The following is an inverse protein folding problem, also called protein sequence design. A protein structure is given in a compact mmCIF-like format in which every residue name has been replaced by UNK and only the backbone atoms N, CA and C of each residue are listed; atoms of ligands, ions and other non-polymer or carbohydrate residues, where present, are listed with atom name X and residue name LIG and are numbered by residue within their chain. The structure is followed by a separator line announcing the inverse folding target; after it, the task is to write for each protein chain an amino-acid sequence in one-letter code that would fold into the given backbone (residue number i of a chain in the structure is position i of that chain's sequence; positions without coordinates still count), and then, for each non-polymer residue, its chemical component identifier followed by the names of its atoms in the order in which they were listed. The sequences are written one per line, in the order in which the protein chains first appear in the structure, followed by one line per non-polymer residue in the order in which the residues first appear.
data_IF_024532382121
#
_entry.id   IF_024532382121
#
_cell.length_a   1.000
_cell.length_b   1.000
_cell.length_c   1.000
_cell.angle_alpha   90.00
_cell.angle_beta   90.00
_cell.angle_gamma   90.00
#
_symmetry.space_group_name_H-M   'P 1'
#
loop_
_entity.id
_entity.type
_entity.pdbx_description
1 polymer ?
#
# COMPACT_ATOMS: atom_id res chain seq x y z
N UNK A 1 5.38 35.14 -16.28
CA UNK A 1 6.23 33.39 -15.40
C UNK A 1 4.97 32.75 -15.73
N UNK A 2 4.41 31.55 -16.38
CA UNK A 2 3.76 30.66 -16.71
C UNK A 2 3.89 30.04 -14.86
N UNK A 3 2.77 30.01 -14.12
CA UNK A 3 2.68 29.21 -13.16
C UNK A 3 3.01 27.96 -12.98
N UNK A 4 3.79 27.66 -12.50
CA UNK A 4 3.91 25.91 -12.31
C UNK A 4 3.14 25.30 -11.60
N UNK A 5 2.46 24.28 -13.05
CA UNK A 5 1.25 23.44 -12.29
C UNK A 5 1.45 22.81 -11.52
N UNK A 6 0.61 22.64 -10.43
CA UNK A 6 0.91 22.07 -9.41
C UNK A 6 -0.07 20.11 -9.33
N UNK A 7 0.78 19.42 -9.35
CA UNK A 7 0.37 18.03 -9.05
C UNK A 7 -1.26 17.74 -8.36
N UNK A 8 -2.23 17.52 -8.28
CA UNK A 8 -3.21 17.51 -7.15
C UNK A 8 -2.83 16.01 -6.89
N UNK A 9 -3.07 15.39 -5.46
CA UNK A 9 -2.71 14.18 -5.12
C UNK A 9 -3.55 13.86 -4.03
N UNK A 10 -4.19 12.55 -3.90
CA UNK A 10 -4.79 12.18 -2.69
C UNK A 10 -3.94 11.11 -2.18
N UNK A 11 -3.52 10.88 -0.95
CA UNK A 11 -2.28 9.69 -0.32
C UNK A 11 -3.65 8.73 0.92
N UNK A 12 -4.29 8.01 0.74
CA UNK A 12 -4.60 7.46 1.84
C UNK A 12 -3.61 6.90 3.04
N UNK A 13 -3.86 6.33 4.35
CA UNK A 13 -3.25 5.91 5.33
C UNK A 13 -1.79 6.98 5.79
N UNK A 14 -2.06 8.89 5.28
CA UNK A 14 -1.24 9.48 5.43
C UNK A 14 -0.81 9.82 7.08
N UNK A 15 -1.69 9.78 8.21
CA UNK A 15 -1.56 10.09 9.22
C UNK A 15 -0.48 9.50 9.82
N UNK A 16 0.18 8.45 9.42
CA UNK A 16 1.18 7.69 10.09
C UNK A 16 2.01 7.28 8.67
N UNK A 17 3.78 6.40 9.29
CA UNK A 17 4.41 5.39 8.47
C UNK A 17 4.47 5.75 7.43
N UNK A 18 4.69 5.26 5.98
CA UNK A 18 5.09 5.89 4.45
C UNK A 18 4.11 6.40 4.19
N UNK A 19 2.39 6.71 4.44
CA UNK A 19 1.55 7.11 4.03
C UNK A 19 1.84 8.78 4.23
N UNK A 20 2.57 8.89 5.54
CA UNK A 20 2.95 10.30 6.40
C UNK A 20 3.99 10.57 5.60
N UNK A 21 5.03 9.88 5.19
CA UNK A 21 6.17 10.17 4.72
C UNK A 21 6.00 10.72 2.95
N UNK A 22 4.90 9.94 2.80
CA UNK A 22 4.84 10.07 0.72
C UNK A 22 3.48 11.47 0.90
N UNK A 23 2.99 11.81 1.74
CA UNK A 23 2.68 12.61 1.82
C UNK A 23 3.35 14.32 2.11
N UNK A 24 4.40 14.20 3.08
CA UNK A 24 5.11 14.94 2.71
C UNK A 24 6.47 15.21 2.16
N UNK A 25 6.54 13.87 1.34
CA UNK A 25 8.06 14.33 0.16
C UNK A 25 6.64 14.97 -0.81
N UNK A 26 5.28 14.32 -1.40
CA UNK A 26 4.88 15.31 -2.63
C UNK A 26 4.49 16.58 -2.09
N UNK A 27 4.36 16.98 -0.73
CA UNK A 27 4.19 18.47 -0.48
C UNK A 27 5.74 19.52 -0.77
N UNK A 28 6.89 18.67 -0.48
CA UNK A 28 7.96 19.38 -0.81
C UNK A 28 8.38 19.14 -1.69
N UNK A 29 7.74 18.44 -2.98
CA UNK A 29 8.03 18.53 -4.48
C UNK A 29 6.88 19.45 -5.06
N UNK A 30 6.26 20.30 -4.05
CA UNK A 30 5.63 21.20 -5.07
C UNK A 30 3.86 21.20 -5.27
N UNK A 31 3.38 19.55 -4.88
CA UNK A 31 1.77 19.01 -5.25
C UNK A 31 1.16 19.39 -4.16
N UNK A 32 -0.14 19.81 -4.28
CA UNK A 32 -0.99 20.07 -3.07
C UNK A 32 -1.63 18.30 -3.25
N UNK A 33 -1.53 18.50 -1.52
CA UNK A 33 -1.79 16.89 -1.70
C UNK A 33 -3.17 17.32 -0.12
N UNK A 34 -3.93 16.19 -0.22
CA UNK A 34 -5.16 15.50 0.25
C UNK A 34 -4.93 14.52 0.72
N UNK A 35 -4.66 13.92 2.65
CA UNK A 35 -4.54 13.24 3.21
C UNK A 35 -5.70 12.64 3.26
N UNK A 36 -6.19 11.23 3.62
CA UNK A 36 -7.13 11.01 3.82
C UNK A 36 -6.83 9.37 4.66
N UNK A 37 -7.23 9.91 6.46
CA UNK A 37 -6.73 8.85 7.11
C UNK A 37 -8.71 8.96 8.34
N UNK A 38 -8.68 8.37 9.44
CA UNK A 38 -9.75 8.30 10.11
C UNK A 38 -9.43 9.46 11.79
N UNK A 39 -7.91 9.79 11.20
CA UNK A 39 -7.25 10.17 12.54
C UNK A 39 -6.67 11.46 12.19
N UNK A 40 -7.37 12.97 12.51
CA UNK A 40 -6.80 13.97 12.12
C UNK A 40 -5.22 14.24 12.68
N UNK A 41 -4.07 13.77 12.62
CA UNK A 41 -2.94 14.12 12.62
C UNK A 41 -2.22 15.49 11.98
N UNK A 42 -2.07 16.84 12.36
CA UNK A 42 -1.79 17.62 11.68
C UNK A 42 -0.86 17.39 10.71
N UNK A 43 -0.83 18.26 9.23
CA UNK A 43 0.87 18.11 8.34
C UNK A 43 0.58 19.50 8.13
N UNK A 44 1.55 20.60 8.28
CA UNK A 44 1.86 21.71 7.73
C UNK A 44 1.56 21.91 6.07
N UNK A 45 0.86 22.09 5.27
CA UNK A 45 0.65 22.56 3.92
C UNK A 45 -0.03 21.03 3.22
N UNK A 46 -0.65 20.48 3.97
CA UNK A 46 -1.70 19.37 3.91
C UNK A 46 -2.78 18.96 3.85
N UNK A 47 -3.44 19.23 3.37
CA UNK A 47 -5.19 19.26 3.49
C UNK A 47 -5.45 17.85 4.11
N UNK A 48 -6.12 17.48 5.05
CA UNK A 48 -6.74 16.25 6.18
C UNK A 48 -7.95 16.36 5.46
N UNK A 49 -8.66 15.03 4.93
CA UNK A 49 -9.66 14.70 4.94
C UNK A 49 -10.22 13.79 6.12
N UNK A 50 -11.32 13.65 6.77
CA UNK A 50 -11.42 12.26 7.63
C UNK A 50 -12.00 11.42 7.09
N UNK A 51 -11.44 10.37 6.62
CA UNK A 51 -11.76 9.23 5.86
C UNK A 51 -11.51 7.80 6.61
N UNK A 52 -12.86 7.25 6.61
CA UNK A 52 -12.56 5.33 6.35
C UNK A 52 -12.77 5.31 4.89
N UNK A 53 -11.80 4.53 4.30
CA UNK A 53 -11.45 3.60 3.44
C UNK A 53 -12.35 3.11 3.12
N UNK A 54 -13.00 2.66 4.10
CA UNK A 54 -13.38 1.33 4.00
C UNK A 54 -15.38 1.47 3.59
N UNK A 55 -15.66 3.16 3.63
CA UNK A 55 -16.75 3.05 3.72
C UNK A 55 -16.77 4.00 2.26
N UNK A 56 -17.22 3.72 1.51
CA UNK A 56 -17.93 3.85 0.08
C UNK A 56 -18.12 5.47 -0.20
N UNK A 57 -19.39 5.68 0.54
CA UNK A 57 -19.87 6.99 0.97
C UNK A 57 -19.11 8.08 1.15
N UNK A 58 -18.23 7.78 2.60
CA UNK A 58 -17.52 8.50 2.40
C UNK A 58 -16.38 8.95 1.46
N UNK A 59 -15.38 8.58 0.68
CA UNK A 59 -14.42 8.02 -0.17
C UNK A 59 -14.79 9.11 -1.03
N UNK A 60 -16.12 8.42 -1.57
CA UNK A 60 -16.83 9.41 -2.94
C UNK A 60 -17.07 11.04 -2.60
N UNK A 61 -17.94 11.07 -1.27
CA UNK A 61 -18.13 12.62 -0.81
C UNK A 61 -16.37 13.15 -0.90
N UNK A 62 -15.22 12.43 -0.20
CA UNK A 62 -14.37 13.28 -0.46
C UNK A 62 -13.69 13.18 -1.86
N UNK A 63 -13.58 13.11 -2.55
CA UNK A 63 -13.03 13.02 -4.09
C UNK A 63 -14.06 13.77 -4.69
N UNK A 64 -15.27 14.22 -4.26
CA UNK A 64 -16.13 15.03 -4.52
C UNK A 64 -15.84 16.45 -4.59
N UNK A 65 -15.62 16.54 -3.10
CA UNK A 65 -14.99 18.18 -2.60
C UNK A 65 -13.76 18.55 -3.33
N UNK A 66 -13.37 17.70 -3.15
CA UNK A 66 -11.58 17.79 -4.14
C UNK A 66 -11.92 18.15 -5.36
N UNK A 67 -12.44 17.67 -5.96
CA UNK A 67 -12.90 18.00 -7.62
C UNK A 67 -13.85 19.21 -7.68
N UNK A 68 -14.42 19.45 -6.71
CA UNK A 68 -15.23 20.77 -6.89
C UNK A 68 -13.96 21.86 -6.84
N UNK A 69 -12.85 21.56 -5.71
CA UNK A 69 -11.96 23.01 -5.27
C UNK A 69 -11.30 22.56 -6.48
N UNK A 70 -10.51 21.50 -6.69
CA UNK A 70 -9.40 21.68 -7.41
C UNK A 70 -9.84 21.28 -9.31
N UNK A 71 -10.97 20.77 -9.52
CA UNK A 71 -11.33 20.70 -10.90
C UNK A 71 -10.74 19.51 -11.26
N UNK A 72 -9.65 18.39 -10.86
CA UNK A 72 -9.20 17.52 -11.46
C UNK A 72 -8.36 16.74 -10.34
N UNK A 73 -7.84 15.63 -10.63
CA UNK A 73 -7.18 14.65 -9.64
C UNK A 73 -6.21 13.97 -10.39
N UNK A 74 -4.71 14.06 -10.08
CA UNK A 74 -3.26 13.65 -11.34
C UNK A 74 -3.04 12.58 -10.26
N UNK A 75 -2.85 12.18 -9.17
CA UNK A 75 -2.44 10.95 -8.60
C UNK A 75 -3.25 10.49 -7.55
N UNK A 76 -3.70 9.64 -7.23
CA UNK A 76 -3.82 8.74 -6.15
C UNK A 76 -2.36 7.83 -5.33
N UNK A 77 -1.91 7.51 -4.07
CA UNK A 77 -1.39 6.54 -3.36
C UNK A 77 -2.00 6.28 -2.47
N UNK A 78 -2.46 4.63 -2.61
CA UNK A 78 -3.29 3.84 -1.85
C UNK A 78 -2.36 3.43 -0.89
N UNK A 79 -1.71 3.81 0.94
CA UNK A 79 -1.11 3.36 1.61
C UNK A 79 -2.16 2.92 2.65
N UNK A 80 -3.28 3.16 2.34
CA UNK A 80 -3.78 2.63 4.23
C UNK A 80 -3.89 1.16 3.99
N UNK A 81 -3.46 0.70 5.07
CA UNK A 81 -3.28 -0.70 5.35
C UNK A 81 -2.78 -1.11 6.94
N UNK A 82 -3.24 -2.62 7.33
CA UNK A 82 -2.64 -3.25 8.76
C UNK A 82 -2.35 -4.47 8.59
N UNK A 83 -1.68 -5.22 9.40
CA UNK A 83 -1.34 -6.45 9.04
C UNK A 83 -1.89 -7.47 10.11
N UNK A 84 -2.03 -8.69 10.20
CA UNK A 84 -2.67 -9.38 10.76
C UNK A 84 -1.72 -10.90 10.54
N UNK A 85 -0.88 -11.14 12.28
CA UNK A 85 -0.05 -12.23 12.22
C UNK A 85 -0.83 -13.66 13.06
N UNK A 86 -0.41 -14.82 12.67
CA UNK A 86 -0.93 -15.95 13.78
C UNK A 86 -1.27 -16.75 12.90
N UNK A 87 -1.16 -17.80 13.66
CA UNK A 87 -2.03 -19.19 12.48
C UNK A 87 -3.09 -18.90 12.36
N UNK A 88 -3.32 -19.23 10.46
CA UNK A 88 -5.03 -19.53 9.95
C UNK A 88 -6.32 -20.32 11.14
N UNK A 89 -5.72 -21.00 11.26
CA UNK A 89 -6.91 -21.80 12.32
C UNK A 89 -7.55 -21.09 13.38
N UNK A 90 -6.23 -20.16 14.03
CA UNK A 90 -6.61 -18.92 15.45
C UNK A 90 -7.04 -18.12 14.55
N UNK A 91 -6.95 -17.48 13.74
CA UNK A 91 -7.16 -16.04 12.99
C UNK A 91 -8.88 -16.08 12.83
N UNK A 92 -9.74 -15.38 13.49
CA UNK A 92 -11.12 -15.61 13.14
C UNK A 92 -11.58 -15.01 11.44
N UNK A 93 -12.38 -15.82 10.92
CA UNK A 93 -13.29 -15.20 9.66
C UNK A 93 -13.44 -13.54 9.65
N UNK A 94 -13.98 -12.85 10.86
CA UNK A 94 -13.85 -11.45 10.63
C UNK A 94 -12.87 -10.61 10.97
N UNK A 95 -11.71 -10.93 11.47
CA UNK A 95 -10.14 -10.22 11.44
C UNK A 95 -9.82 -10.36 10.19
N UNK A 96 -9.47 -11.78 9.42
CA UNK A 96 -9.61 -11.71 8.04
C UNK A 96 -10.33 -10.78 7.52
N UNK A 97 -11.74 -10.42 7.29
CA UNK A 97 -12.65 -9.41 6.19
C UNK A 97 -11.85 -8.34 7.01
N UNK A 98 -11.98 -8.21 7.82
CA UNK A 98 -11.59 -6.49 8.59
C UNK A 98 -9.87 -6.35 7.56
N UNK A 99 -9.11 -7.24 7.39
CA UNK A 99 -7.87 -6.74 7.02
C UNK A 99 -8.39 -6.61 5.23
N UNK A 100 -8.87 -7.24 4.77
CA UNK A 100 -9.05 -7.33 3.35
C UNK A 100 -9.79 -6.40 2.91
N UNK A 101 -11.05 -5.88 4.00
CA UNK A 101 -11.72 -4.10 4.28
C UNK A 101 -10.92 -3.06 3.61
N UNK A 102 -10.22 -2.84 4.57
CA UNK A 102 -8.58 -1.94 4.51
C UNK A 102 -7.96 -2.53 3.32
N UNK A 103 -7.28 -3.46 3.45
CA UNK A 103 -6.59 -3.27 2.44
C UNK A 103 -6.45 -3.35 1.02
N UNK A 104 -7.58 -4.73 0.80
CA UNK A 104 -7.81 -4.28 -0.68
C UNK A 104 -9.38 -3.64 -1.18
N UNK A 105 -10.50 -3.75 -0.17
CA UNK A 105 -11.69 -2.92 -1.17
C UNK A 105 -11.36 -1.37 -0.26
N UNK A 106 -10.85 -1.16 0.84
CA UNK A 106 -10.56 0.12 0.58
C UNK A 106 -9.47 0.97 -0.72
N UNK A 107 -8.96 0.38 -1.42
CA UNK A 107 -7.90 0.60 -2.19
C UNK A 107 -9.04 0.46 -3.71
N UNK A 108 -9.91 -0.29 -3.19
CA UNK A 108 -11.14 -0.85 -4.59
C UNK A 108 -11.95 0.74 -4.71
N UNK A 109 -12.26 1.30 -3.45
CA UNK A 109 -13.32 2.37 -3.47
C UNK A 109 -12.58 3.67 -3.59
N UNK A 110 -11.27 3.71 -3.58
CA UNK A 110 -10.72 5.36 -3.37
C UNK A 110 -10.55 5.09 -4.98
N UNK A 111 -10.11 3.97 -5.36
CA UNK A 111 -9.65 3.62 -7.03
C UNK A 111 -11.28 4.09 -7.93
N UNK A 112 -12.14 3.29 -7.29
CA UNK A 112 -13.48 3.62 -8.20
C UNK A 112 -14.13 4.98 -8.08
N UNK A 113 -13.92 5.37 -7.14
CA UNK A 113 -13.70 7.12 -7.13
C UNK A 113 -13.06 7.98 -7.70
N UNK A 114 -11.74 7.97 -7.78
CA UNK A 114 -11.14 8.81 -8.62
C UNK A 114 -10.74 8.22 -10.36
N UNK A 115 -11.21 7.26 -10.69
CA UNK A 115 -11.79 7.00 -12.26
C UNK A 115 -12.14 7.50 -13.04
N UNK A 116 -13.45 7.73 -12.75
CA UNK A 116 -14.72 8.53 -14.12
C UNK A 116 -13.73 10.47 -13.65
N UNK A 117 -13.14 10.94 -12.79
CA UNK A 117 -12.11 11.72 -12.75
C UNK A 117 -11.37 11.86 -14.05
N UNK A 118 -10.44 11.01 -13.63
CA UNK A 118 -9.17 10.64 -14.33
C UNK A 118 -9.59 10.62 -16.11
N UNK A 119 -10.71 9.36 -16.12
CA UNK A 119 -10.63 8.86 -17.61
C UNK A 119 -11.45 9.90 -18.59
N UNK A 120 -12.19 11.24 -17.86
CA UNK A 120 -12.52 12.13 -17.93
C UNK A 120 -12.03 13.35 -18.52
N UNK A 121 -10.74 13.37 -17.57
CA UNK A 121 -9.26 14.22 -17.99
C UNK A 121 -8.42 13.94 -19.15
N UNK A 122 -8.58 12.35 -19.08
CA UNK A 122 -7.70 11.88 -19.91
C UNK A 122 -6.27 11.62 -19.55
N UNK A 123 -6.15 11.98 -17.83
CA UNK A 123 -4.98 11.42 -17.37
C UNK A 123 -5.55 11.32 -16.22
N UNK A 124 -3.94 10.23 -15.58
CA UNK A 124 -4.60 10.15 -14.45
C UNK A 124 -2.95 9.11 -13.37
N UNK A 125 -2.66 8.56 -12.66
CA UNK A 125 -1.88 8.31 -11.83
C UNK A 125 -1.73 7.39 -10.79
N UNK A 126 -2.37 6.41 -10.65
CA UNK A 126 -2.77 5.48 -9.75
C UNK A 126 -1.91 4.61 -8.86
N UNK A 127 -1.22 4.45 -7.74
CA UNK A 127 -0.29 3.86 -6.90
C UNK A 127 -0.86 3.20 -6.17
N UNK A 128 -0.82 1.86 -6.55
CA UNK A 128 -1.14 1.00 -5.11
C UNK A 128 0.27 0.43 -4.47
N UNK A 129 -0.05 0.44 -3.39
CA UNK A 129 1.10 -0.44 -2.40
C UNK A 129 1.01 -1.52 -1.73
N UNK A 130 1.44 -2.46 -2.54
CA UNK A 130 2.04 -3.54 -2.40
C UNK A 130 2.80 -4.22 -1.47
N UNK A 131 3.12 -5.61 -1.38
CA UNK A 131 4.65 -5.91 -0.53
C UNK A 131 5.09 -7.00 -1.59
N UNK A 132 6.57 -7.33 -1.00
CA UNK A 132 7.30 -8.43 -1.23
C UNK A 132 6.31 -9.97 -0.60
N UNK A 133 5.78 -9.81 0.37
CA UNK A 133 5.20 -11.16 0.73
C UNK A 133 3.75 -11.23 -0.34
N UNK A 134 3.17 -10.08 -1.31
CA UNK A 134 2.05 -11.00 -2.00
C UNK A 134 3.17 -11.89 -3.17
N UNK A 135 4.38 -12.28 -3.11
CA UNK A 135 5.04 -13.13 -4.25
C UNK A 135 5.89 -14.54 -2.83
N UNK A 136 6.38 -13.84 -1.75
CA UNK A 136 7.41 -14.53 -0.71
C UNK A 136 5.72 -14.53 0.22
N UNK A 137 5.25 -16.00 -0.13
CA UNK A 137 4.09 -16.50 1.03
C UNK A 137 4.47 -16.76 2.19
N UNK A 138 4.99 -15.28 3.06
CA UNK A 138 5.29 -15.67 4.32
C UNK A 138 3.80 -16.65 5.54
N UNK A 139 4.28 -17.49 5.81
CA UNK A 139 4.05 -18.59 7.06
C UNK A 139 3.69 -17.57 8.53
N UNK A 140 2.44 -17.49 8.96
CA UNK A 140 1.35 -17.02 10.06
C UNK A 140 1.32 -14.90 9.54
N UNK A 141 1.16 -14.86 8.41
CA UNK A 141 1.34 -13.90 8.04
C UNK A 141 0.44 -13.40 6.38
N UNK A 142 -0.75 -14.94 6.61
CA UNK A 142 -1.12 -16.25 5.39
C UNK A 142 -2.22 -14.39 5.11
N UNK A 143 -3.09 -14.09 5.89
CA UNK A 143 -3.83 -13.02 5.32
C UNK A 143 -3.79 -11.40 4.72
N UNK A 144 -2.49 -11.30 5.56
CA UNK A 144 -1.94 -9.82 4.88
C UNK A 144 -1.26 -10.27 3.42
N UNK A 145 -0.40 -11.32 3.41
CA UNK A 145 0.21 -11.53 2.11
C UNK A 145 -0.67 -11.99 0.84
N UNK A 146 -1.99 -12.55 1.29
CA UNK A 146 -2.87 -12.76 0.32
C UNK A 146 -3.79 -11.56 -0.20
N UNK A 147 -4.27 -10.64 0.83
CA UNK A 147 -4.67 -9.42 0.59
C UNK A 147 -3.79 -8.46 -0.46
N UNK A 148 -2.57 -8.39 -0.22
CA UNK A 148 -1.31 -7.78 -1.19
C UNK A 148 -1.03 -8.63 -2.53
N UNK A 149 -1.27 -9.92 -2.49
CA UNK A 149 -1.51 -10.23 -3.85
C UNK A 149 -2.48 -10.29 -4.68
N UNK A 150 -3.85 -10.16 -3.65
CA UNK A 150 -4.65 -9.09 -4.77
C UNK A 150 -4.97 -7.90 -4.86
N UNK A 151 -4.20 -7.29 -4.12
CA UNK A 151 -3.68 -6.32 -4.52
C UNK A 151 -3.34 -5.84 -5.78
N UNK A 152 -1.75 -6.55 -6.07
CA UNK A 152 -1.49 -7.05 -7.28
C UNK A 152 -1.62 -6.95 -8.23
N UNK A 153 -2.33 -8.53 -8.20
CA UNK A 153 -3.39 -9.22 -9.53
C UNK A 153 -4.70 -8.13 -10.00
N UNK A 154 -5.24 -7.20 -9.21
CA UNK A 154 -6.45 -6.48 -9.10
C UNK A 154 -5.45 -4.62 -10.08
N UNK A 155 -4.31 -4.77 -9.47
CA UNK A 155 -3.76 -3.36 -10.27
C UNK A 155 -2.97 -4.26 -11.47
N UNK A 156 -2.55 -4.79 -12.02
CA UNK A 156 -2.36 -5.52 -13.47
C UNK A 156 -2.99 -5.37 -14.43
N UNK A 157 -5.26 -5.92 -13.75
CA UNK A 157 -5.94 -6.00 -14.79
C UNK A 157 -6.94 -4.81 -14.58
N UNK A 158 -6.70 -3.88 -13.82
CA UNK A 158 -6.70 -2.57 -13.50
C UNK A 158 -5.66 -1.91 -14.58
N UNK A 159 -4.45 -1.81 -14.78
CA UNK A 159 -3.82 -0.72 -15.92
C UNK A 159 -4.47 -1.53 -17.51
N UNK A 160 -4.58 -2.29 -17.41
CA UNK A 160 -5.12 -2.94 -19.28
C UNK A 160 -6.42 -2.33 -19.40
N UNK A 161 -7.26 -1.98 -18.33
CA UNK A 161 -8.49 -1.37 -18.48
C UNK A 161 -8.58 -0.08 -18.71
N UNK A 162 -7.58 0.61 -18.13
CA UNK A 162 -7.61 2.12 -17.95
C UNK A 162 -6.64 2.60 -18.62
N UNK A 163 -5.45 1.95 -19.11
CA UNK A 163 -4.72 2.93 -20.33
C UNK A 163 -5.00 3.34 -21.33
N UNK A 164 -5.95 2.80 -22.18
CA UNK A 164 -6.71 3.58 -23.34
C UNK A 164 -6.69 5.07 -22.84
N UNK A 165 -7.46 5.11 -21.75
CA UNK A 165 -7.86 6.32 -21.48
C UNK A 165 -6.69 7.56 -20.52
N UNK A 166 -5.43 7.17 -20.48
CA UNK A 166 -4.19 8.02 -20.46
C UNK A 166 -3.94 7.98 -18.76
N UNK A 167 -4.81 6.67 -18.26
CA UNK A 167 -4.56 6.09 -16.96
C UNK A 167 -3.51 5.66 -16.56
N UNK A 168 -2.61 5.35 -15.57
CA UNK A 168 -1.62 4.70 -15.61
C UNK A 168 -1.79 3.98 -14.19
N UNK A 169 -1.63 2.54 -13.90
CA UNK A 169 -1.57 2.00 -12.42
C UNK A 169 -0.43 1.57 -11.78
N UNK A 170 0.39 1.55 -10.81
CA UNK A 170 1.61 1.40 -10.49
C UNK A 170 1.69 0.54 -9.12
N UNK A 171 1.93 -0.51 -8.87
CA UNK A 171 2.54 -1.66 -8.26
C UNK A 171 3.67 -0.81 -7.03
N UNK A 172 3.37 -0.56 -6.02
CA UNK A 172 5.38 -0.26 -5.33
C UNK A 172 5.38 -1.63 -4.42
N UNK A 173 6.00 -2.89 -4.92
CA UNK A 173 6.21 -3.72 -4.33
C UNK A 173 7.21 -2.97 -3.05
N UNK A 174 6.50 -3.22 -1.46
CA UNK A 174 7.67 -3.09 -0.30
C UNK A 174 8.21 -4.54 0.39
N UNK A 175 9.53 -4.17 0.54
CA UNK A 175 9.46 -5.32 1.90
C UNK A 175 9.34 -4.49 3.57
N UNK A 176 10.41 -4.79 3.91
CA UNK A 176 10.53 -4.42 5.44
C UNK A 176 10.85 -2.99 5.71
N UNK A 177 10.00 -2.20 6.45
CA UNK A 177 10.52 -0.80 6.33
C UNK A 177 10.26 -0.06 8.25
N UNK A 178 10.98 0.48 8.71
CA UNK A 178 10.77 0.52 9.97
C UNK A 178 9.65 2.04 10.14
N UNK A 179 8.31 1.34 10.69
CA UNK A 179 7.59 2.35 10.61
C UNK A 179 6.62 1.68 12.05
N UNK A 180 5.46 2.56 12.14
CA UNK A 180 4.77 1.99 13.35
C UNK A 180 3.86 1.32 13.01
N UNK A 181 4.10 0.20 11.85
CA UNK A 181 3.40 -0.82 11.23
C UNK A 181 3.19 -2.10 12.35
N UNK A 182 4.93 -2.48 12.44
CA UNK A 182 5.24 -3.48 13.69
C UNK A 182 4.13 -3.67 14.85
N UNK A 183 3.96 -2.21 15.54
CA UNK A 183 3.32 -2.29 16.81
C UNK A 183 2.12 -2.10 16.60
N UNK A 184 1.33 -1.47 15.26
CA UNK A 184 0.20 -1.35 14.76
C UNK A 184 -0.91 -2.91 14.55
N UNK A 185 0.35 -4.06 14.31
CA UNK A 185 0.07 -5.17 13.89
C UNK A 185 -0.97 -5.90 14.64
N UNK A 186 -1.48 -6.13 14.51
CA UNK A 186 -2.67 -7.70 14.97
C UNK A 186 -2.22 -8.86 15.35
N UNK A 187 -1.39 -9.20 16.49
CA UNK A 187 -0.81 -9.84 16.70
C UNK A 187 -1.44 -11.37 17.31
N UNK A 188 -1.30 -12.36 17.26
CA UNK A 188 -1.84 -13.85 17.93
C UNK A 188 -0.89 -14.43 18.04
N UNK A 189 -0.79 -15.04 19.16
CA UNK A 189 0.60 -15.98 19.67
C UNK A 189 -0.32 -17.49 20.06
N UNK A 190 -1.43 -17.44 19.94
CA UNK A 190 -2.27 -18.56 20.17
C UNK A 190 -2.59 -19.59 19.39
N UNK A 191 -2.28 -21.16 19.96
CA UNK A 191 -1.87 -21.83 19.56
C UNK A 191 -0.50 -22.60 19.60
N UNK A 192 1.08 -21.34 19.78
CA UNK A 192 1.87 -21.45 19.58
C UNK A 192 2.27 -22.91 20.22
N UNK A 193 1.77 -23.54 21.04
CA UNK A 193 2.40 -24.48 21.78
C UNK A 193 2.27 -25.70 20.93
N UNK A 194 0.90 -25.67 20.75
CA UNK A 194 0.12 -26.31 19.33
C UNK A 194 1.16 -26.72 18.23
N UNK A 195 1.74 -25.31 17.28
CA UNK A 195 2.72 -25.42 16.22
C UNK A 195 4.28 -25.33 17.26
N UNK A 196 4.88 -26.09 18.27
CA UNK A 196 5.96 -26.25 18.61
C UNK A 196 6.85 -24.91 18.64
N UNK A 197 5.97 -23.66 19.04
CA UNK A 197 6.74 -22.49 19.07
C UNK A 197 7.12 -21.78 17.94
N UNK A 198 6.57 -22.80 16.77
CA UNK A 198 6.87 -21.53 15.56
C UNK A 198 5.86 -20.24 14.96
N UNK A 199 5.13 -19.65 15.83
CA UNK A 199 4.43 -18.62 15.15
C UNK A 199 5.23 -17.53 15.69
N UNK A 200 5.19 -17.62 17.08
CA UNK A 200 6.28 -16.65 17.96
C UNK A 200 7.73 -16.65 17.67
N UNK A 201 8.02 -17.56 17.14
CA UNK A 201 9.59 -17.77 16.06
C UNK A 201 9.12 -16.66 14.52
N UNK A 202 8.33 -17.20 13.91
CA UNK A 202 8.11 -16.11 12.65
C UNK A 202 8.10 -14.84 12.83
N UNK A 203 6.88 -14.49 13.73
CA UNK A 203 6.34 -12.99 14.03
C UNK A 203 7.52 -12.21 15.08
N UNK A 204 8.45 -13.18 15.90
CA UNK A 204 9.21 -12.09 15.84
C UNK A 204 10.69 -11.96 15.08
N UNK A 205 10.87 -13.15 14.33
CA UNK A 205 11.30 -12.62 12.64
C UNK A 205 11.06 -11.68 12.16
N UNK A 206 9.26 -11.41 11.69
CA UNK A 206 9.06 -10.48 11.00
C UNK A 206 9.57 -9.17 11.81
N UNK A 207 9.36 -9.59 13.05
CA UNK A 207 9.20 -7.72 13.83
C UNK A 207 10.70 -7.50 13.80
N UNK A 208 11.89 -7.73 13.82
CA UNK A 208 13.24 -7.39 13.87
C UNK A 208 13.45 -7.04 12.13
N UNK A 209 13.06 -7.71 11.29
CA UNK A 209 13.20 -7.18 9.65
C UNK A 209 12.78 -6.20 10.12
N UNK A 210 11.48 -6.26 10.15
CA UNK A 210 10.61 -4.59 9.75
C UNK A 210 11.19 -3.37 10.80
N UNK A 211 11.99 -3.60 11.92
CA UNK A 211 13.01 -2.46 12.78
C UNK A 211 14.25 -2.45 12.51
N UNK A 212 14.60 -3.35 11.59
CA UNK A 212 15.75 -3.02 10.79
C UNK A 212 15.42 -2.70 9.37
N UNK A 213 14.59 -2.46 9.00
CA UNK A 213 13.72 -2.12 7.85
C UNK A 213 14.59 -0.87 7.17
N UNK A 214 13.67 -0.47 5.90
CA UNK A 214 14.18 0.37 5.51
C UNK A 214 13.76 2.09 6.46
N UNK A 215 14.63 3.18 5.74
CA UNK A 215 13.76 4.53 6.63
C UNK A 215 12.53 4.74 5.56
N UNK A 216 11.35 5.33 6.41
CA UNK A 216 9.78 5.42 5.57
C UNK A 216 10.59 6.91 5.13
N UNK A 217 10.80 7.98 4.84
CA UNK A 217 11.46 8.82 4.38
C UNK A 217 12.33 8.58 2.79
N UNK A 218 12.73 7.41 3.29
CA UNK A 218 13.40 7.27 1.60
C UNK A 218 12.12 6.99 1.05
N UNK A 219 11.55 5.61 1.34
CA UNK A 219 10.37 4.92 0.84
C UNK A 219 9.58 6.42 -0.11
N UNK A 220 8.75 7.40 1.26
CA UNK A 220 8.16 8.62 0.92
C UNK A 220 8.71 9.25 -0.47
N UNK A 221 10.05 9.70 -0.45
CA UNK A 221 10.66 10.50 -1.30
C UNK A 221 10.39 9.35 -2.83
N UNK A 222 11.20 8.14 -2.82
CA UNK A 222 10.84 6.86 -4.15
C UNK A 222 9.44 6.91 -4.25
N UNK A 223 8.64 7.21 -3.74
CA UNK A 223 7.07 7.19 -3.96
C UNK A 223 6.70 8.37 -5.28
N UNK A 224 7.02 9.78 -4.14
CA UNK A 224 6.83 11.01 -4.91
C UNK A 224 7.67 11.15 -6.21
N UNK A 225 9.08 10.17 -6.34
CA UNK A 225 9.32 10.34 -7.18
C UNK A 225 8.96 9.63 -8.75
N UNK A 226 8.08 8.58 -8.05
CA UNK A 226 7.06 7.64 -9.03
C UNK A 226 6.01 8.36 -9.85
N UNK A 227 5.51 9.50 -9.06
CA UNK A 227 4.66 10.17 -9.28
C UNK A 227 4.64 11.40 -10.32
N UNK A 228 6.17 12.02 -10.68
CA UNK A 228 6.70 12.33 -11.23
C UNK A 228 6.78 12.24 -12.94
N UNK A 229 6.47 10.57 -13.09
CA UNK A 229 6.91 9.85 -14.45
C UNK A 229 6.11 10.10 -15.29
N UNK A 230 6.46 10.30 -16.56
CA UNK A 230 4.99 10.60 -17.46
C UNK A 230 4.51 9.18 -18.17
N UNK A 231 5.66 8.12 -17.90
CA UNK A 231 5.51 6.73 -18.40
C UNK A 231 5.68 5.92 -17.34
N UNK A 232 5.67 5.95 -16.23
CA UNK A 232 5.54 5.03 -15.29
C UNK A 232 5.61 3.42 -15.55
N UNK A 233 6.50 2.61 -15.18
CA UNK A 233 6.16 1.29 -15.15
C UNK A 233 5.62 0.61 -14.21
N UNK A 234 4.77 -0.41 -14.75
CA UNK A 234 3.76 -1.01 -14.31
C UNK A 234 4.23 -1.35 -12.16
N UNK A 235 4.99 -1.87 -12.34
CA UNK A 235 5.76 -2.47 -10.99
C UNK A 235 6.91 -1.63 -10.65
N UNK A 236 7.52 -1.44 -9.51
CA UNK A 236 8.39 -0.84 -8.75
C UNK A 236 9.14 -1.35 -7.69
N UNK A 237 9.88 -1.82 -6.98
CA UNK A 237 10.49 -2.53 -6.12
C UNK A 237 11.60 -1.21 -5.06
N UNK A 238 10.91 -1.21 -3.82
CA UNK A 238 12.06 0.36 -3.51
C UNK A 238 13.40 -0.35 -3.08
N UNK A 239 14.04 -1.27 -3.11
CA UNK A 239 15.22 -1.82 -2.63
C UNK A 239 15.87 -2.55 -3.61
N UNK A 240 17.51 -3.00 -3.99
CA UNK A 240 17.67 -3.67 -4.76
C UNK A 240 17.65 -4.97 -4.36
N UNK A 241 18.05 -5.22 -2.76
CA UNK A 241 17.76 -6.31 -2.05
C UNK A 241 16.14 -6.95 -2.52
N UNK A 242 15.34 -6.09 -2.42
CA UNK A 242 13.64 -7.02 -2.35
C UNK A 242 13.61 -6.81 -4.13
N UNK A 243 14.37 -6.16 -5.00
CA UNK A 243 14.33 -6.39 -6.72
C UNK A 243 14.60 -7.74 -6.72
N UNK A 244 15.93 -8.56 -6.15
CA UNK A 244 16.32 -9.48 -6.76
C UNK A 244 15.16 -10.36 -6.30
N UNK A 245 14.98 -10.27 -4.31
CA UNK A 245 14.21 -10.95 -3.85
C UNK A 245 12.68 -11.35 -4.53
N UNK A 246 11.75 -10.02 -5.10
CA UNK A 246 11.26 -10.50 -5.47
C UNK A 246 11.10 -11.11 -7.19
N UNK A 247 12.04 -10.60 -7.80
CA UNK A 247 12.02 -11.19 -8.99
C UNK A 247 12.67 -12.77 -8.81
N UNK A 248 13.18 -13.44 -7.66
CA UNK A 248 13.90 -14.88 -7.78
C UNK A 248 12.14 -15.46 -6.79
N UNK A 249 11.43 -14.83 -6.38
CA UNK A 249 9.97 -15.71 -6.47
C UNK A 249 9.21 -15.14 -7.25
N UNK A 250 9.41 -14.59 -8.41
CA UNK A 250 8.54 -14.96 -9.40
C UNK A 250 9.11 -16.26 -10.52
N UNK A 251 10.51 -16.65 -10.21
CA UNK A 251 10.78 -17.23 -11.37
C UNK A 251 11.11 -18.87 -10.98
N UNK A 252 11.34 -18.55 -9.43
CA UNK A 252 11.55 -20.36 -8.91
C UNK A 252 10.31 -20.93 -8.88
N UNK A 253 10.74 -22.64 -9.55
CA UNK A 253 9.27 -22.91 -8.89
C UNK A 253 9.05 -23.49 -7.97
N UNK A 254 7.44 -23.18 -7.46
CA UNK A 254 7.11 -22.99 -6.11
C UNK A 254 7.28 -23.81 -4.84
N UNK A 255 7.73 -24.98 -5.26
CA UNK A 255 8.34 -25.88 -4.50
C UNK A 255 9.97 -25.58 -3.67
N UNK A 256 10.59 -24.62 -4.93
CA UNK A 256 11.69 -24.60 -4.33
C UNK A 256 11.75 -23.26 -3.68
N UNK A 257 10.73 -22.51 -3.81
CA UNK A 257 10.51 -20.84 -3.52
C UNK A 257 9.81 -20.97 -1.99
N UNK A 258 9.16 -22.37 -1.65
CA UNK A 258 8.33 -22.18 -0.81
C UNK A 258 9.30 -22.74 0.67
N UNK A 259 10.50 -23.65 -0.07
CA UNK A 259 11.23 -24.27 1.38
C UNK A 259 12.30 -22.94 1.58
N UNK A 260 12.68 -22.53 0.83
CA UNK A 260 13.20 -20.62 1.01
C UNK A 260 12.71 -20.30 1.78
N UNK A 261 11.15 -20.01 1.86
CA UNK A 261 10.38 -18.98 2.64
C UNK A 261 9.93 -19.76 4.05
N UNK A 262 9.60 -21.27 4.09
CA UNK A 262 10.00 -22.17 5.37
C UNK A 262 11.32 -21.90 6.03
N UNK A 263 12.58 -22.17 5.48
CA UNK A 263 13.84 -22.10 6.34
C UNK A 263 14.13 -20.12 6.98
N UNK A 264 13.32 -19.71 6.29
CA UNK A 264 13.54 -18.40 6.69
C UNK A 264 12.25 -17.84 7.84
N UNK A 265 11.20 -17.84 7.66
CA UNK A 265 9.98 -17.75 8.52
C UNK A 265 9.45 -19.06 9.08
N UNK A 266 9.45 -20.32 9.01
CA UNK A 266 8.80 -21.64 9.23
C UNK A 266 9.38 -22.16 10.80
#
# INVERSE_FOLDING_TARGET
MAGKYKKIVIVTGGSSGIGRCTASALRDSGCIVYEFSRRNIPMEGITHLSVDVTDENAVNSAVKQIIQKETKIDAVINCAGFGISGAVEFTSTDQAKAQFNVNFFGTVNVNKAVLPFMRHQGNGHIINISSVAAVAHIPFQTFYSASKAAISSYSYALENEVKPYGIHVTIVELGDIYTGFTQMRQKSILGDDEYGGRISRSVSQMEHDEQNGMNPEVIGKYIANIVKKKKPAIVYVASAKYKFLSLLCKILPAAVREKIVEKVYG
#
